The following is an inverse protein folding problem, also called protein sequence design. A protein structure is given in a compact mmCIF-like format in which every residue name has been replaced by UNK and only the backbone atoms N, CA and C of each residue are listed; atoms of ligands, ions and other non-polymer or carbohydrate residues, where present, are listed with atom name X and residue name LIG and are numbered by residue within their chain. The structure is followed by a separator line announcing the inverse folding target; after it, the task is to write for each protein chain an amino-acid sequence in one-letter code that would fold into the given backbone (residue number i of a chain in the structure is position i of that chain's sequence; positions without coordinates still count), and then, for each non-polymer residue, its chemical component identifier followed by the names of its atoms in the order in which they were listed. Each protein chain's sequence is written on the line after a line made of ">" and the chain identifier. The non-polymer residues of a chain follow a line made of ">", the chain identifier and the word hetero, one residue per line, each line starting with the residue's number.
data_IF_352145812535
#
_entry.id   IF_352145812535
#
_cell.length_a   1.000
_cell.length_b   1.000
_cell.length_c   1.000
_cell.angle_alpha   90.00
_cell.angle_beta   90.00
_cell.angle_gamma   90.00
#
_symmetry.space_group_name_H-M   'P 1'
#
loop_
_entity.id
_entity.type
_entity.pdbx_description
1 polymer ?
#
# COMPACT_ATOMS: atom_id res chain seq x y z
N UNK A 1 12.39 -6.37 33.37
CA UNK A 1 13.51 -7.49 32.81
C UNK A 1 13.71 -8.97 32.52
N UNK A 2 12.35 -9.01 33.06
CA UNK A 2 11.43 -10.83 32.51
C UNK A 2 11.09 -11.13 31.17
N UNK A 3 10.34 -9.98 30.33
CA UNK A 3 9.82 -10.07 29.01
C UNK A 3 10.57 -10.55 28.01
N UNK A 4 11.93 -9.43 27.76
CA UNK A 4 12.70 -8.99 26.73
C UNK A 4 13.76 -10.58 27.25
N UNK A 5 14.07 -11.02 28.04
CA UNK A 5 14.80 -12.16 28.21
C UNK A 5 13.86 -13.58 27.86
N UNK A 6 12.56 -13.76 28.06
CA UNK A 6 11.96 -14.52 27.17
C UNK A 6 11.81 -14.68 25.63
N UNK A 7 11.55 -13.25 25.15
CA UNK A 7 11.57 -12.78 23.77
C UNK A 7 12.76 -13.25 22.94
N UNK A 8 14.14 -12.84 23.68
CA UNK A 8 15.50 -13.39 23.28
C UNK A 8 15.15 -15.22 22.78
N UNK A 9 15.00 -15.64 24.39
CA UNK A 9 14.89 -17.17 24.00
C UNK A 9 13.95 -17.54 23.03
N UNK A 10 12.80 -17.41 23.14
CA UNK A 10 12.07 -17.27 21.97
C UNK A 10 12.47 -17.67 20.73
N UNK A 11 13.27 -15.78 20.28
CA UNK A 11 13.57 -15.80 18.96
C UNK A 11 14.68 -17.08 18.66
N UNK A 12 15.69 -17.18 19.76
CA UNK A 12 16.79 -18.73 19.52
C UNK A 12 16.23 -19.52 19.41
N UNK A 13 14.92 -19.83 19.63
CA UNK A 13 14.42 -21.26 19.52
C UNK A 13 13.86 -21.53 17.93
N UNK A 14 13.73 -20.26 17.65
CA UNK A 14 12.84 -20.24 16.02
C UNK A 14 13.79 -19.88 15.21
N UNK A 15 15.11 -19.31 16.12
CA UNK A 15 16.16 -19.41 14.73
C UNK A 15 16.83 -20.80 14.34
N UNK A 16 16.42 -21.80 15.96
CA UNK A 16 16.94 -23.43 15.51
C UNK A 16 16.71 -24.12 14.69
N UNK A 17 14.88 -23.46 14.67
CA UNK A 17 13.88 -24.75 14.04
C UNK A 17 14.16 -24.04 12.51
N UNK A 18 14.76 -22.98 11.87
CA UNK A 18 14.90 -21.94 10.72
C UNK A 18 13.93 -21.63 10.47
N UNK A 19 13.07 -21.29 11.07
CA UNK A 19 12.03 -19.98 11.09
C UNK A 19 12.26 -18.93 9.99
N UNK A 20 11.93 -18.41 8.76
CA UNK A 20 12.52 -17.48 7.98
C UNK A 20 12.40 -15.89 8.64
N UNK A 21 11.12 -15.48 8.97
CA UNK A 21 11.06 -14.64 9.73
C UNK A 21 12.57 -14.13 10.82
N UNK A 22 12.65 -14.96 11.08
CA UNK A 22 14.23 -15.12 12.39
C UNK A 22 15.92 -15.00 11.84
N UNK A 23 15.61 -15.59 10.76
CA UNK A 23 16.62 -16.45 9.49
C UNK A 23 17.29 -15.19 8.92
N UNK A 24 15.97 -14.31 7.88
CA UNK A 24 16.21 -14.27 6.78
C UNK A 24 17.35 -13.37 7.01
N UNK A 25 17.54 -12.36 7.81
CA UNK A 25 18.67 -11.39 8.50
C UNK A 25 19.93 -11.98 8.81
N UNK A 26 20.27 -13.35 8.63
CA UNK A 26 21.26 -14.48 9.12
C UNK A 26 22.76 -13.97 8.20
N UNK A 27 23.38 -14.26 8.73
CA UNK A 27 25.02 -14.18 8.00
C UNK A 27 25.33 -15.49 6.91
N UNK A 28 24.19 -16.69 6.93
CA UNK A 28 24.05 -17.97 5.99
C UNK A 28 23.03 -17.31 5.08
N UNK A 29 22.71 -16.57 4.62
CA UNK A 29 21.59 -15.98 3.75
C UNK A 29 21.43 -14.82 2.98
N UNK A 30 22.89 -14.38 3.01
CA UNK A 30 23.24 -12.98 2.42
C UNK A 30 23.96 -13.64 1.54
N UNK A 31 24.17 -12.53 0.28
CA UNK A 31 25.50 -12.97 -0.84
C UNK A 31 26.44 -12.52 -0.04
N UNK A 32 27.84 -13.03 -1.01
CA UNK A 32 29.08 -13.01 -1.03
C UNK A 32 29.26 -11.80 -1.03
N UNK A 33 30.36 -11.92 0.23
CA UNK A 33 30.91 -10.77 0.50
C UNK A 33 29.93 -9.38 1.75
N UNK A 34 29.21 -10.29 2.10
CA UNK A 34 28.18 -8.88 3.16
C UNK A 34 28.43 -9.67 4.39
N UNK A 35 29.47 -9.01 5.66
CA UNK A 35 29.22 -9.59 6.66
C UNK A 35 29.02 -8.71 7.92
N UNK A 36 27.98 -8.36 7.50
CA UNK A 36 26.91 -7.56 8.70
C UNK A 36 25.85 -8.02 8.87
N UNK A 37 25.59 -8.39 10.10
CA UNK A 37 24.32 -8.75 10.71
C UNK A 37 22.69 -8.10 10.04
N UNK A 38 22.92 -7.02 9.52
CA UNK A 38 22.26 -5.86 9.24
C UNK A 38 22.36 -6.09 7.79
N UNK A 39 21.86 -6.27 6.61
CA UNK A 39 22.24 -6.44 5.83
C UNK A 39 20.17 -6.15 4.75
N UNK A 40 20.09 -5.10 4.37
CA UNK A 40 19.28 -4.94 3.52
C UNK A 40 17.75 -4.80 3.31
N UNK A 41 17.53 -5.43 4.60
CA UNK A 41 16.28 -6.24 4.82
C UNK A 41 15.43 -5.29 5.69
N UNK A 42 14.23 -4.78 5.22
CA UNK A 42 13.54 -3.86 6.35
C UNK A 42 12.68 -4.68 7.56
N UNK A 43 12.53 -3.89 8.31
CA UNK A 43 12.16 -4.40 9.74
C UNK A 43 10.55 -4.33 9.18
N UNK A 44 10.00 -5.30 9.78
CA UNK A 44 8.73 -5.69 9.38
C UNK A 44 7.88 -4.40 10.62
N UNK A 45 6.61 -3.82 9.51
CA UNK A 45 6.44 -2.84 10.65
C UNK A 45 5.59 -3.93 11.51
N UNK A 46 5.00 -2.95 13.08
CA UNK A 46 3.85 -3.50 13.66
C UNK A 46 2.55 -4.53 13.46
N UNK A 47 1.69 -3.92 12.75
CA UNK A 47 1.07 -4.30 11.92
C UNK A 47 1.41 -5.83 10.97
N UNK A 48 2.33 -5.83 10.58
CA UNK A 48 2.72 -7.14 9.60
C UNK A 48 3.14 -8.37 10.07
N UNK A 49 1.90 -8.99 10.97
CA UNK A 49 1.96 -10.08 11.81
C UNK A 49 2.98 -11.52 10.97
N UNK A 50 2.51 -11.48 9.43
CA UNK A 50 3.18 -12.75 8.87
C UNK A 50 3.63 -12.05 7.82
N UNK A 51 5.50 -11.28 8.33
CA UNK A 51 6.01 -10.65 7.70
C UNK A 51 7.02 -11.53 6.07
N UNK A 52 7.73 -12.76 6.85
CA UNK A 52 7.99 -13.66 6.38
C UNK A 52 8.09 -15.38 6.84
N UNK A 53 6.93 -15.61 6.76
CA UNK A 53 6.35 -17.10 7.02
C UNK A 53 6.91 -18.46 6.54
N UNK A 54 6.89 -19.65 7.06
CA UNK A 54 7.43 -20.51 6.52
C UNK A 54 6.53 -21.11 5.49
N UNK A 55 6.80 -21.78 4.62
CA UNK A 55 6.23 -22.73 3.47
C UNK A 55 5.07 -23.63 4.43
N UNK A 56 3.83 -23.84 3.84
CA UNK A 56 3.15 -24.52 4.01
C UNK A 56 3.86 -26.56 4.02
N UNK A 57 2.87 -27.02 5.38
CA UNK A 57 3.57 -28.73 5.21
C UNK A 57 3.36 -29.11 4.48
N UNK A 58 4.29 -29.86 3.90
CA UNK A 58 4.58 -30.50 3.00
C UNK A 58 4.71 -29.82 1.48
N UNK A 59 5.37 -28.59 1.62
CA UNK A 59 5.27 -27.93 0.29
C UNK A 59 6.59 -27.38 0.12
N UNK A 60 7.46 -27.34 -0.85
CA UNK A 60 8.90 -27.07 -1.14
C UNK A 60 8.88 -26.00 -1.90
N UNK A 61 10.31 -25.26 -1.83
CA UNK A 61 10.10 -24.01 -3.08
C UNK A 61 9.67 -25.21 -4.44
N UNK A 62 10.41 -26.05 -4.70
CA UNK A 62 9.96 -26.49 -6.51
C UNK A 62 8.18 -26.39 -6.54
N UNK A 63 7.61 -27.44 -5.34
CA UNK A 63 6.49 -27.54 -5.43
C UNK A 63 5.43 -26.06 -5.81
N UNK A 64 6.32 -24.92 -5.05
CA UNK A 64 5.25 -23.57 -4.82
C UNK A 64 5.79 -22.98 -5.94
N UNK A 65 6.80 -23.30 -7.13
CA UNK A 65 7.24 -22.72 -8.00
C UNK A 65 6.30 -23.27 -9.01
N UNK A 66 6.13 -24.53 -8.84
CA UNK A 66 4.90 -25.20 -10.09
C UNK A 66 3.58 -24.84 -10.05
N UNK A 67 3.14 -24.36 -8.86
CA UNK A 67 1.50 -23.80 -8.83
C UNK A 67 1.94 -22.43 -9.22
N UNK A 68 2.66 -21.67 -8.95
CA UNK A 68 2.90 -20.31 -9.75
C UNK A 68 2.89 -20.21 -11.04
N UNK A 69 3.65 -21.10 -11.61
CA UNK A 69 3.67 -21.20 -13.30
C UNK A 69 2.17 -21.32 -13.55
N UNK A 70 1.59 -22.50 -13.04
CA UNK A 70 0.48 -22.96 -13.21
C UNK A 70 -0.35 -21.05 -13.10
N UNK A 71 -0.55 -20.70 -12.12
CA UNK A 71 -1.12 -19.38 -11.65
C UNK A 71 -0.95 -18.30 -13.04
N UNK A 72 0.44 -17.88 -13.99
CA UNK A 72 0.28 -17.01 -14.38
C UNK A 72 -0.79 -17.58 -16.26
N UNK A 73 -0.86 -19.10 -16.23
CA UNK A 73 -1.94 -19.19 -17.06
C UNK A 73 -3.37 -19.29 -16.46
N UNK A 74 -3.60 -19.37 -15.51
CA UNK A 74 -4.96 -19.43 -14.86
C UNK A 74 -5.54 -18.32 -14.88
N UNK A 75 -4.50 -16.63 -14.91
CA UNK A 75 -4.96 -15.29 -14.33
C UNK A 75 -5.62 -15.17 -16.02
N UNK A 76 -5.29 -15.69 -16.95
CA UNK A 76 -5.59 -15.57 -18.35
C UNK A 76 -7.28 -16.66 -18.62
N UNK A 77 -7.41 -17.19 -17.88
CA UNK A 77 -8.63 -17.79 -18.33
C UNK A 77 -9.44 -17.35 -17.85
N UNK A 78 -10.82 -16.92 -18.35
CA UNK A 78 -12.59 -16.58 -18.06
C UNK A 78 -12.60 -17.54 -16.30
N UNK A 79 -13.44 -17.15 -16.10
CA UNK A 79 -14.25 -17.44 -14.80
C UNK A 79 -13.19 -17.96 -13.92
N UNK A 80 -12.08 -17.77 -13.98
CA UNK A 80 -11.06 -18.81 -12.99
C UNK A 80 -10.67 -18.26 -11.48
N UNK A 81 -11.14 -17.16 -10.99
CA UNK A 81 -11.20 -16.23 -10.04
C UNK A 81 -10.99 -17.06 -8.67
N UNK A 82 -11.91 -18.09 -8.41
CA UNK A 82 -11.57 -18.95 -7.50
C UNK A 82 -10.56 -20.12 -7.45
N UNK A 83 -10.06 -20.46 -7.79
CA UNK A 83 -8.78 -21.49 -8.31
C UNK A 83 -7.58 -20.33 -8.30
N UNK A 84 -7.12 -18.99 -9.46
CA UNK A 84 -6.59 -18.09 -8.93
C UNK A 84 -5.89 -17.66 -7.30
N UNK A 85 -7.32 -17.48 -6.42
CA UNK A 85 -7.42 -17.06 -5.22
C UNK A 85 -6.68 -18.61 -4.75
N UNK A 86 -7.02 -19.30 -4.69
CA UNK A 86 -6.61 -21.16 -3.64
C UNK A 86 -4.75 -20.98 -4.06
N UNK A 87 -4.71 -20.54 -5.48
CA UNK A 87 -3.16 -20.81 -5.62
C UNK A 87 -2.33 -19.57 -5.03
N UNK A 88 -2.87 -18.11 -4.96
CA UNK A 88 -2.60 -16.89 -4.62
C UNK A 88 -2.40 -17.56 -2.95
N UNK A 89 -3.60 -18.18 -2.16
CA UNK A 89 -3.23 -18.60 -1.08
C UNK A 89 -2.33 -19.70 -1.16
N UNK A 90 -1.94 -20.43 -1.19
CA UNK A 90 -1.12 -21.58 -1.28
C UNK A 90 0.32 -21.00 -1.43
N UNK A 91 0.65 -20.15 -2.08
CA UNK A 91 2.08 -19.59 -2.10
C UNK A 91 2.20 -18.14 -1.86
N UNK A 92 1.09 -17.86 -0.72
CA UNK A 92 1.89 -16.54 -0.19
C UNK A 92 3.03 -16.93 0.54
N UNK A 93 3.46 -17.88 1.25
CA UNK A 93 5.01 -17.53 2.21
C UNK A 93 5.83 -17.21 0.24
N UNK A 94 5.63 -18.25 -0.16
CA UNK A 94 6.83 -18.54 -1.65
C UNK A 94 7.13 -16.47 -2.16
N UNK A 95 6.22 -15.82 -2.48
CA UNK A 95 5.98 -14.67 -2.38
C UNK A 95 6.83 -13.51 -1.62
N UNK A 96 5.83 -13.55 -0.40
CA UNK A 96 6.77 -12.87 0.70
C UNK A 96 8.25 -13.22 0.95
N UNK A 97 8.14 -14.84 0.49
CA UNK A 97 10.59 -15.02 0.57
C UNK A 97 10.93 -13.79 -0.49
N UNK A 98 10.13 -13.69 -1.84
CA UNK A 98 11.18 -13.26 -2.82
C UNK A 98 10.79 -11.60 -2.81
N UNK A 99 9.87 -11.22 -2.35
CA UNK A 99 9.47 -9.84 -1.77
C UNK A 99 10.48 -9.57 -0.97
N UNK A 100 10.53 -9.91 0.34
CA UNK A 100 11.51 -9.56 1.35
C UNK A 100 13.08 -9.90 1.42
N UNK A 101 13.92 -11.21 0.28
CA UNK A 101 14.96 -11.20 0.64
C UNK A 101 15.27 -10.78 -0.70
N UNK A 102 14.57 -11.41 -1.57
CA UNK A 102 15.55 -11.13 -3.23
C UNK A 102 14.84 -9.46 -3.86
N UNK A 103 13.83 -9.21 -3.48
CA UNK A 103 13.36 -7.28 -3.57
C UNK A 103 13.70 -7.16 -4.83
N UNK A 104 12.77 -8.05 -6.14
CA UNK A 104 13.30 -7.71 -7.15
C UNK A 104 12.47 -6.29 -7.61
N UNK A 105 13.29 -5.82 -8.97
CA UNK A 105 12.40 -4.83 -9.90
C UNK A 105 10.80 -5.05 -9.52
N UNK A 106 9.63 -3.94 -9.34
CA UNK A 106 8.30 -4.26 -10.03
C UNK A 106 7.61 -4.95 -11.01
N UNK A 107 8.38 -4.47 -12.20
CA UNK A 107 8.11 -5.22 -13.48
C UNK A 107 8.34 -6.60 -13.55
N UNK A 108 9.56 -6.95 -12.89
CA UNK A 108 10.03 -8.25 -13.11
C UNK A 108 9.17 -9.06 -12.30
N UNK A 109 8.76 -8.87 -11.16
CA UNK A 109 8.32 -9.31 -9.66
C UNK A 109 6.13 -9.05 -10.74
N UNK A 110 6.12 -8.34 -11.18
CA UNK A 110 4.48 -8.18 -11.95
C UNK A 110 4.32 -9.30 -13.03
N UNK A 111 5.55 -9.56 -13.42
CA UNK A 111 5.72 -10.22 -14.63
C UNK A 111 5.59 -11.61 -14.25
N UNK A 112 6.09 -12.20 -12.95
CA UNK A 112 6.05 -13.40 -12.11
C UNK A 112 5.17 -13.77 -11.84
N UNK A 113 4.19 -12.26 -11.09
CA UNK A 113 2.55 -12.46 -10.47
C UNK A 113 2.00 -11.96 -10.73
N UNK A 114 1.37 -11.65 -11.91
CA UNK A 114 0.40 -11.38 -12.30
C UNK A 114 -0.78 -11.10 -11.97
N UNK A 115 -1.45 -12.17 -10.90
CA UNK A 115 -2.74 -11.74 -10.17
C UNK A 115 -2.81 -10.94 -9.15
N UNK A 116 -1.07 -11.09 -8.23
CA UNK A 116 -1.51 -9.92 -7.48
C UNK A 116 -1.81 -8.45 -7.41
N UNK A 117 -1.75 -8.23 -8.69
CA UNK A 117 -2.02 -6.90 -8.96
C UNK A 117 -3.34 -6.25 -9.59
N UNK A 118 -4.39 -7.48 -9.10
CA UNK A 118 -5.89 -7.76 -9.38
C UNK A 118 -6.38 -7.18 -7.90
N UNK A 119 -7.60 -6.12 -7.82
CA UNK A 119 -7.99 -5.36 -6.55
C UNK A 119 -8.09 -6.86 -5.79
N UNK A 120 -8.94 -7.87 -6.08
CA UNK A 120 -9.14 -8.95 -4.88
C UNK A 120 -7.67 -9.21 -4.74
N UNK A 121 -7.05 -9.70 -5.01
CA UNK A 121 -6.18 -10.40 -4.71
C UNK A 121 -4.61 -9.29 -3.50
N UNK A 122 -4.94 -8.24 -3.81
CA UNK A 122 -4.37 -6.94 -3.25
C UNK A 122 -5.12 -7.27 -2.11
N UNK A 123 -6.14 -6.69 -1.75
CA UNK A 123 -7.06 -6.89 -0.71
C UNK A 123 -6.68 -8.56 0.13
N UNK A 124 -6.89 -9.61 -0.53
CA UNK A 124 -6.41 -10.88 0.08
C UNK A 124 -4.98 -10.82 0.62
N UNK A 125 -4.25 -10.37 -0.21
CA UNK A 125 -2.45 -10.19 0.32
C UNK A 125 -2.08 -9.68 1.56
N UNK A 126 -2.91 -8.08 1.36
CA UNK A 126 -3.00 -7.13 2.57
C UNK A 126 -3.42 -7.90 3.81
N UNK A 127 -4.76 -8.72 3.74
CA UNK A 127 -5.23 -9.27 4.70
C UNK A 127 -4.60 -10.48 5.37
N UNK A 128 -3.45 -11.25 4.80
CA UNK A 128 -2.78 -12.40 4.89
C UNK A 128 -1.46 -11.62 5.63
N UNK A 129 -0.92 -10.74 5.17
CA UNK A 129 0.27 -10.17 5.92
C UNK A 129 -0.17 -9.10 6.91
N UNK A 130 -1.44 -8.75 7.05
CA UNK A 130 -1.60 -7.53 8.51
C UNK A 130 -2.77 -8.13 9.63
N UNK A 131 -3.58 -9.51 8.89
CA UNK A 131 -4.93 -10.37 9.18
C UNK A 131 -6.41 -9.09 9.13
N UNK A 132 -5.96 -7.89 8.77
CA UNK A 132 -7.21 -6.96 8.74
C UNK A 132 -7.28 -6.80 6.99
N UNK A 133 -8.73 -6.55 6.81
CA UNK A 133 -9.39 -6.24 5.74
C UNK A 133 -8.90 -5.13 4.79
N UNK A 134 -8.79 -4.89 4.04
CA UNK A 134 -7.84 -3.51 3.42
C UNK A 134 -8.88 -2.51 2.97
N UNK A 135 -9.62 -3.02 1.92
CA UNK A 135 -10.85 -1.67 1.32
C UNK A 135 -11.80 -1.69 2.06
N UNK A 136 -12.48 -2.44 2.41
CA UNK A 136 -13.29 -2.25 3.44
C UNK A 136 -13.14 -1.23 4.91
N UNK A 137 -12.33 -1.59 5.73
CA UNK A 137 -12.04 -1.18 6.75
C UNK A 137 -11.04 0.39 5.99
N UNK A 138 -10.29 0.23 5.56
CA UNK A 138 -9.87 1.72 4.88
C UNK A 138 -10.99 2.78 4.09
N UNK A 139 -11.63 2.57 3.93
CA UNK A 139 -13.03 3.68 3.37
C UNK A 139 -13.87 3.53 4.42
N UNK A 140 -14.13 2.50 4.93
CA UNK A 140 -15.08 2.57 6.05
C UNK A 140 -14.92 3.61 7.09
N UNK A 141 -13.50 3.43 7.69
CA UNK A 141 -12.71 4.18 8.62
C UNK A 141 -12.32 6.26 7.80
N UNK A 142 -12.05 6.10 7.00
CA UNK A 142 -12.12 7.20 6.45
C UNK A 142 -13.70 8.35 6.07
N UNK A 143 -14.56 7.16 6.19
CA UNK A 143 -15.83 7.99 6.53
C UNK A 143 -16.37 8.23 7.79
N UNK A 144 -15.48 7.36 8.67
CA UNK A 144 -16.16 7.90 9.82
C UNK A 144 -15.08 9.36 10.58
N UNK A 145 -14.23 9.14 9.98
CA UNK A 145 -13.43 10.07 10.50
C UNK A 145 -13.63 11.50 9.19
N UNK A 146 -14.20 11.55 7.92
CA UNK A 146 -14.09 12.23 6.89
C UNK A 146 -15.28 13.91 7.48
N UNK A 147 -16.45 14.12 8.60
CA UNK A 147 -16.83 15.08 8.93
C UNK A 147 -15.54 15.31 9.87
N UNK A 148 -15.50 15.08 10.83
CA UNK A 148 -14.14 16.11 11.27
C UNK A 148 -12.99 16.30 11.02
N UNK A 149 -12.66 15.53 9.94
CA UNK A 149 -11.61 16.01 9.19
C UNK A 149 -11.85 17.25 8.65
N UNK A 150 -12.96 17.31 7.53
CA UNK A 150 -13.59 18.59 6.84
C UNK A 150 -13.57 19.88 7.87
N UNK A 151 -14.30 19.46 8.74
CA UNK A 151 -14.24 20.56 10.05
C UNK A 151 -12.85 21.46 10.25
N UNK A 152 -12.00 20.17 10.60
CA UNK A 152 -10.70 20.61 10.63
C UNK A 152 -9.95 21.38 9.49
N UNK A 153 -10.11 21.18 8.69
CA UNK A 153 -10.15 21.82 7.13
C UNK A 153 -10.51 23.31 7.17
N UNK A 154 -12.21 23.38 7.33
CA UNK A 154 -12.41 24.67 7.31
C UNK A 154 -12.23 25.75 8.29
N UNK A 155 -11.99 25.27 9.49
CA UNK A 155 -11.29 26.05 10.65
C UNK A 155 -9.48 26.32 9.93
N UNK A 156 -8.99 25.92 9.08
CA UNK A 156 -7.67 26.40 8.94
C UNK A 156 -7.44 27.97 8.06
N UNK A 157 -7.00 28.89 8.64
CA UNK A 157 -6.70 29.80 8.06
C UNK A 157 -5.05 29.99 6.98
N UNK A 158 -5.06 31.48 6.81
CA UNK A 158 -3.88 31.74 5.86
C UNK A 158 -3.72 30.85 4.17
N UNK A 159 -2.52 30.15 4.03
CA UNK A 159 -2.89 29.70 2.47
C UNK A 159 -2.98 28.33 2.64
N UNK A 160 -2.36 27.74 3.77
CA UNK A 160 -3.43 26.23 3.38
C UNK A 160 -4.63 26.18 3.88
N UNK A 161 -5.02 27.43 4.35
CA UNK A 161 -6.52 27.42 4.62
C UNK A 161 -7.26 27.42 3.36
N UNK A 162 -6.70 28.42 2.10
CA UNK A 162 -7.32 28.55 0.94
C UNK A 162 -7.14 27.69 0.05
N UNK A 163 -6.13 26.77 0.14
CA UNK A 163 -5.61 25.44 -0.75
C UNK A 163 -6.61 24.44 0.07
N UNK A 164 -6.90 24.07 0.62
CA UNK A 164 -8.04 23.54 1.50
C UNK A 164 -9.60 23.57 0.94
N UNK A 165 -9.70 25.21 1.32
CA UNK A 165 -10.95 25.33 0.87
C UNK A 165 -11.35 25.08 -0.61
N UNK A 166 -10.60 24.99 -1.94
CA UNK A 166 -10.86 24.91 -2.73
C UNK A 166 -10.60 23.41 -2.87
N UNK A 167 -9.61 22.68 -2.62
CA UNK A 167 -10.11 21.47 -2.64
C UNK A 167 -11.33 20.69 -2.11
N UNK A 168 -11.91 20.73 -0.86
CA UNK A 168 -13.52 20.53 -0.31
C UNK A 168 -14.63 21.25 -1.06
N UNK A 169 -14.58 22.48 -1.78
CA UNK A 169 -15.43 23.07 -2.22
C UNK A 169 -16.33 22.18 -3.12
N UNK A 170 -15.84 21.00 -4.11
CA UNK A 170 -16.88 20.51 -4.78
C UNK A 170 -17.58 19.33 -4.32
N UNK A 171 -17.58 19.55 -2.75
CA UNK A 171 -18.07 18.85 -1.95
C UNK A 171 -19.90 19.01 -1.53
N UNK A 172 -19.85 20.69 -1.46
CA UNK A 172 -20.89 21.53 -1.26
C UNK A 172 -22.26 21.66 -2.23
N UNK A 173 -21.10 21.00 -3.82
CA UNK A 173 -22.46 20.73 -5.07
C UNK A 173 -23.02 19.55 -5.15
N UNK A 174 -22.45 18.35 -5.02
CA UNK A 174 -22.06 16.75 -5.34
C UNK A 174 -22.04 15.99 -4.38
N UNK A 175 -23.20 15.44 -3.81
CA UNK A 175 -23.21 14.20 -1.96
C UNK A 175 -22.78 13.15 -2.99
N UNK A 176 -21.58 12.67 -3.90
CA UNK A 176 -21.00 11.50 -4.24
C UNK A 176 -19.92 11.37 -2.84
N UNK A 177 -20.22 10.22 -2.72
CA UNK A 177 -19.14 9.30 -1.41
C UNK A 177 -17.74 9.47 -1.91
N UNK A 178 -17.41 9.39 -2.85
CA UNK A 178 -15.86 8.38 -3.61
C UNK A 178 -15.10 10.13 -3.82
N UNK A 179 -15.63 10.94 -4.10
CA UNK A 179 -15.72 12.50 -4.29
C UNK A 179 -15.35 13.27 -2.96
N UNK A 180 -16.17 12.79 -2.00
CA UNK A 180 -15.91 13.14 -0.52
C UNK A 180 -14.70 12.98 -0.10
N UNK A 181 -14.47 11.64 -0.63
CA UNK A 181 -13.03 10.64 -0.04
C UNK A 181 -12.22 10.79 -0.51
N UNK A 182 -12.14 11.60 -2.25
CA UNK A 182 -10.75 12.13 -2.27
C UNK A 182 -10.24 13.39 -2.24
N UNK A 183 -11.71 14.19 -1.72
CA UNK A 183 -11.54 15.60 -1.41
C UNK A 183 -10.44 15.11 0.14
N UNK A 184 -11.45 14.36 1.09
CA UNK A 184 -10.68 13.99 2.19
C UNK A 184 -9.23 13.82 2.14
N UNK A 185 -8.83 12.69 1.49
CA UNK A 185 -7.55 12.09 1.01
C UNK A 185 -6.72 13.27 0.77
N UNK A 186 -6.99 14.13 -0.28
CA UNK A 186 -6.44 15.15 -0.98
C UNK A 186 -5.63 16.44 0.08
N UNK A 187 -7.18 16.41 0.84
CA UNK A 187 -6.58 17.98 1.36
C UNK A 187 -5.97 17.20 2.98
N UNK A 188 -6.02 15.91 3.48
CA UNK A 188 -5.42 15.75 4.24
C UNK A 188 -3.58 16.04 4.05
N UNK A 189 -3.12 15.41 2.65
CA UNK A 189 -1.69 16.11 2.65
C UNK A 189 -1.56 17.29 2.73
N UNK A 190 -2.01 18.40 1.92
CA UNK A 190 -2.34 19.96 2.32
C UNK A 190 -2.48 20.21 4.01
N UNK A 191 -3.03 20.02 4.63
CA UNK A 191 -3.22 20.18 5.79
C UNK A 191 -1.92 19.44 6.96
N UNK A 192 -1.06 18.25 6.23
CA UNK A 192 -0.07 18.05 6.84
C UNK A 192 1.22 18.64 6.34
N UNK A 193 0.87 19.67 5.36
CA UNK A 193 2.25 20.32 4.66
C UNK A 193 2.82 19.40 3.71
N UNK A 194 2.27 18.83 3.11
CA UNK A 194 2.69 17.35 2.16
C UNK A 194 1.31 18.28 1.01
N UNK A 195 2.68 17.90 -0.41
CA UNK A 195 1.72 17.77 -1.86
C UNK A 195 0.70 16.90 -2.34
N UNK A 196 -0.40 17.29 -2.42
CA UNK A 196 -1.27 16.06 -2.88
C UNK A 196 -0.70 15.65 -4.23
N UNK A 197 0.16 16.48 -5.34
CA UNK A 197 0.19 15.98 -6.77
C UNK A 197 1.45 15.00 -6.81
N UNK A 198 1.94 14.71 -4.92
CA UNK A 198 2.96 13.26 -4.88
C UNK A 198 2.07 12.17 -5.04
N UNK A 199 0.85 12.34 -4.38
CA UNK A 199 0.28 11.14 -4.03
C UNK A 199 -0.53 10.92 -5.41
N UNK A 200 -1.35 12.19 -6.23
CA UNK A 200 -2.22 12.12 -7.25
C UNK A 200 -2.02 12.84 -7.99
N UNK A 201 -1.85 12.57 -9.42
CA UNK A 201 -1.53 13.63 -10.91
C UNK A 201 -3.18 13.06 -12.23
N UNK A 202 -3.29 14.69 -12.32
CA UNK A 202 -4.55 14.26 -13.18
C UNK A 202 -4.09 14.77 -14.58
N UNK A 203 -4.59 14.32 -15.41
CA UNK A 203 -4.01 14.52 -17.39
C UNK A 203 -5.23 14.82 -18.02
N UNK A 204 -4.99 15.46 -18.80
CA UNK A 204 -6.11 15.79 -20.05
C UNK A 204 -5.40 14.55 -21.08
N UNK A 205 -6.31 13.84 -21.29
CA UNK A 205 -5.97 12.38 -23.11
C UNK A 205 -5.85 13.20 -23.92
N UNK A 206 -5.50 14.31 -23.65
CA UNK A 206 -4.84 14.68 -25.29
C UNK A 206 -2.88 14.97 -25.29
N UNK A 207 -2.61 14.94 -23.74
CA UNK A 207 -1.80 15.35 -23.61
C UNK A 207 -0.54 13.55 -23.06
N UNK A 208 -0.83 12.79 -24.26
CA UNK A 208 -0.37 11.18 -24.08
C UNK A 208 1.29 11.28 -23.89
N UNK A 209 2.24 12.75 -24.57
CA UNK A 209 3.02 12.67 -23.93
C UNK A 209 3.93 13.24 -22.56
N UNK A 210 2.88 14.27 -21.89
CA UNK A 210 3.15 14.52 -20.88
C UNK A 210 2.80 13.20 -19.79
N UNK A 211 1.96 12.54 -20.18
CA UNK A 211 1.15 11.49 -19.36
C UNK A 211 2.70 10.38 -19.37
N UNK A 212 2.90 10.17 -20.52
CA UNK A 212 4.18 9.34 -20.65
C UNK A 212 5.67 10.05 -19.44
N UNK A 213 6.20 10.96 -19.79
CA UNK A 213 7.07 11.81 -18.97
C UNK A 213 7.07 12.28 -17.21
N UNK A 214 5.81 12.35 -17.57
CA UNK A 214 5.45 12.19 -15.57
C UNK A 214 5.41 10.81 -15.68
N UNK A 215 4.78 9.65 -15.95
CA UNK A 215 5.04 8.33 -15.49
C UNK A 215 6.49 8.05 -14.99
N UNK A 216 7.27 8.45 -16.13
CA UNK A 216 8.59 8.32 -15.96
C UNK A 216 9.25 8.38 -14.77
N UNK A 217 9.08 10.02 -14.39
CA UNK A 217 9.59 11.06 -12.90
C UNK A 217 8.94 10.33 -12.06
N UNK A 218 7.94 9.11 -11.84
CA UNK A 218 6.97 8.94 -10.97
C UNK A 218 7.05 7.39 -9.98
N UNK A 219 7.97 7.83 -9.11
CA UNK A 219 8.50 6.56 -8.25
C UNK A 219 7.22 6.06 -7.92
N UNK A 220 6.50 6.59 -7.42
CA UNK A 220 5.13 6.11 -6.81
C UNK A 220 3.80 7.15 -6.49
N UNK A 221 2.69 6.49 -7.42
CA UNK A 221 1.53 7.63 -6.94
C UNK A 221 -0.11 7.35 -7.87
N UNK A 222 -0.84 7.50 -7.85
CA UNK A 222 -2.00 7.22 -8.40
C UNK A 222 -2.09 8.45 -9.93
N UNK A 223 -2.39 8.06 -11.00
CA UNK A 223 -2.80 9.02 -11.97
C UNK A 223 -4.57 9.39 -12.40
N UNK A 224 -5.00 10.25 -12.64
CA UNK A 224 -6.08 10.33 -13.07
C UNK A 224 -6.38 11.07 -14.52
N UNK A 225 -6.66 10.14 -15.54
CA UNK A 225 -6.70 10.58 -16.85
C UNK A 225 -8.53 11.17 -17.16
N UNK A 226 -8.34 12.79 -17.52
CA UNK A 226 -9.71 13.14 -17.72
C UNK A 226 -9.89 13.35 -19.06
N UNK A 227 -11.10 12.61 -19.50
CA UNK A 227 -11.72 13.44 -20.66
C UNK A 227 -11.52 14.90 -21.43
N UNK A 228 -11.71 15.10 -22.32
CA UNK A 228 -11.08 16.44 -23.40
C UNK A 228 -12.33 17.32 -23.24
N UNK A 229 -13.67 16.94 -23.21
CA UNK A 229 -14.50 16.97 -22.87
C UNK A 229 -15.13 17.82 -21.28
N UNK A 230 -14.50 17.59 -20.60
CA UNK A 230 -14.77 17.55 -19.07
C UNK A 230 -15.86 17.17 -18.81
N UNK A 231 -15.72 15.80 -19.11
CA UNK A 231 -16.38 14.81 -18.56
C UNK A 231 -16.74 14.86 -17.04
N UNK A 232 -17.42 14.34 -16.21
CA UNK A 232 -17.75 14.49 -14.36
C UNK A 232 -16.80 13.09 -14.67
N UNK A 233 -16.37 11.97 -15.03
CA UNK A 233 -16.26 10.62 -14.92
C UNK A 233 -14.73 10.82 -15.89
N UNK A 234 -13.70 10.12 -14.82
CA UNK A 234 -12.30 9.94 -15.41
C UNK A 234 -12.39 8.93 -17.14
N UNK A 235 -11.54 9.30 -17.52
CA UNK A 235 -11.49 8.35 -18.70
C UNK A 235 -10.57 6.93 -18.42
N UNK A 236 -9.27 7.06 -17.04
CA UNK A 236 -8.79 5.82 -16.56
C UNK A 236 -8.32 6.65 -15.09
N UNK A 237 -8.07 6.04 -14.08
CA UNK A 237 -7.57 5.62 -13.05
C UNK A 237 -6.72 4.40 -12.37
N UNK A 238 -5.04 5.03 -12.55
CA UNK A 238 -4.31 3.79 -12.51
C UNK A 238 -3.29 4.23 -11.59
N UNK A 239 -2.55 3.28 -11.54
CA UNK A 239 -1.28 3.25 -10.00
C UNK A 239 0.10 3.18 -10.84
N UNK A 240 1.01 3.85 -10.87
CA UNK A 240 2.38 3.95 -10.91
C UNK A 240 2.94 3.76 -9.59
N UNK A 241 4.08 2.43 -10.29
CA UNK A 241 5.35 2.11 -9.37
C UNK A 241 6.46 1.99 -9.80
N UNK A 242 7.90 2.15 -9.34
CA UNK A 242 8.88 2.51 -10.63
C UNK A 242 8.87 2.60 -11.78
N UNK A 243 8.32 3.88 -11.85
CA UNK A 243 8.13 4.31 -13.04
C UNK A 243 7.20 3.76 -14.41
N UNK A 244 6.33 2.88 -13.78
CA UNK A 244 5.60 1.85 -14.68
C UNK A 244 4.21 1.98 -13.97
N UNK A 245 2.99 1.94 -14.90
CA UNK A 245 1.74 1.80 -14.50
C UNK A 245 1.58 0.43 -14.52
N UNK A 246 0.86 0.02 -13.08
CA UNK A 246 0.96 -1.44 -12.40
C UNK A 246 -0.16 -1.67 -12.55
N UNK A 247 -1.27 -0.23 -12.22
CA UNK A 247 -2.80 -1.15 -12.60
C UNK A 247 -3.43 0.44 -13.47
N UNK A 248 -4.53 -0.51 -14.01
CA UNK A 248 -5.39 0.21 -14.54
C UNK A 248 -6.71 0.39 -14.49
N UNK A 249 -7.83 0.97 -15.21
CA UNK A 249 -8.92 0.58 -14.98
C UNK A 249 -9.70 0.61 -13.73
N UNK A 250 -9.23 1.46 -12.97
CA UNK A 250 -9.90 1.61 -11.93
C UNK A 250 -11.08 2.55 -11.40
N UNK A 251 -12.10 1.92 -10.89
CA UNK A 251 -13.37 2.68 -10.21
C UNK A 251 -13.13 3.80 -10.11
N UNK A 252 -12.60 4.56 -9.14
CA UNK A 252 -12.26 5.48 -8.34
C UNK A 252 -11.24 5.73 -7.26
N UNK A 253 -10.56 7.27 -7.29
CA UNK A 253 -9.36 7.31 -6.22
C UNK A 253 -9.22 6.92 -5.28
N UNK A 254 -10.65 6.99 -4.58
CA UNK A 254 -10.27 6.17 -2.96
C UNK A 254 -10.06 5.15 -2.81
N UNK A 255 -11.03 3.85 -4.39
CA UNK A 255 -9.97 2.83 -4.60
C UNK A 255 -8.39 2.57 -4.69
N UNK A 256 -8.59 3.57 -5.46
CA UNK A 256 -6.68 3.76 -6.01
C UNK A 256 -5.75 4.12 -4.97
N UNK A 257 -6.16 4.46 -3.86
CA UNK A 257 -5.38 5.18 -2.76
C UNK A 257 -5.52 3.86 -2.02
N UNK A 258 -6.68 3.17 -1.52
CA UNK A 258 -6.67 1.86 -0.90
C UNK A 258 -5.59 0.27 -1.31
N UNK A 259 -5.36 0.48 -2.94
CA UNK A 259 -5.46 -0.27 -3.45
C UNK A 259 -3.77 -0.50 -3.35
N UNK A 260 -3.09 1.29 -4.08
CA UNK A 260 -1.70 1.55 -3.17
C UNK A 260 -0.96 1.41 -2.34
N UNK A 261 -1.99 1.70 -1.18
CA UNK A 261 -1.89 1.69 0.56
C UNK A 261 -1.92 0.28 -0.02
N UNK A 262 -1.91 -1.24 -0.39
CA UNK A 262 -2.28 -2.46 0.25
C UNK A 262 -0.69 -3.03 -0.63
N UNK A 263 -0.32 -2.31 -2.07
CA UNK A 263 0.59 -2.48 -2.90
C UNK A 263 1.87 -2.48 -1.45
N UNK A 264 2.12 -1.09 -1.07
CA UNK A 264 3.51 -1.15 -0.22
C UNK A 264 3.07 -1.95 0.80
N UNK A 265 2.45 -2.89 1.14
CA UNK A 265 2.76 -3.87 2.28
C UNK A 265 3.09 -5.30 1.43
N UNK A 266 2.30 -5.38 0.11
CA UNK A 266 2.37 -6.16 -0.33
C UNK A 266 3.79 -6.69 -1.05
N UNK A 267 4.10 -5.94 -1.64
CA UNK A 267 5.46 -5.26 -2.15
C UNK A 267 6.94 -4.65 -1.09
N UNK A 268 6.39 -4.45 0.07
CA UNK A 268 7.34 -4.35 1.06
C UNK A 268 7.61 -3.10 1.34
N UNK A 269 7.51 -2.18 0.48
CA UNK A 269 7.88 -0.92 -0.07
C UNK A 269 7.99 0.46 1.13
N UNK A 270 8.70 0.95 1.08
CA UNK A 270 8.65 2.36 2.07
C UNK A 270 7.60 3.31 1.51
N UNK A 271 6.95 4.07 2.63
CA UNK A 271 6.17 5.13 2.15
C UNK A 271 7.19 6.26 1.60
N UNK A 272 6.30 6.87 0.55
CA UNK A 272 7.31 8.24 -0.32
C UNK A 272 7.75 8.94 0.85
N UNK A 273 8.73 9.95 0.71
CA UNK A 273 9.21 10.53 1.98
C UNK A 273 8.23 11.92 1.53
N UNK A 274 7.92 12.45 0.79
CA UNK A 274 7.10 13.58 0.52
C UNK A 274 5.71 13.38 1.07
N UNK A 275 5.19 11.94 1.04
CA UNK A 275 3.65 11.80 1.42
C UNK A 275 4.40 11.19 2.96
N UNK A 276 5.18 11.07 3.70
CA UNK A 276 5.68 10.62 4.91
C UNK A 276 3.88 10.63 6.47
N UNK A 277 4.07 11.83 6.29
CA UNK A 277 2.90 12.16 7.18
C UNK A 277 1.44 11.23 7.29
N UNK A 278 1.19 12.20 5.74
CA UNK A 278 -0.32 10.71 5.29
C UNK A 278 -0.23 9.82 5.28
N UNK A 279 0.99 9.18 4.39
CA UNK A 279 1.00 7.31 5.44
C UNK A 279 1.00 7.04 6.70
N UNK A 280 1.54 7.97 7.49
CA UNK A 280 1.69 7.65 8.40
C UNK A 280 0.24 8.34 9.26
N UNK A 281 -0.49 8.90 9.35
CA UNK A 281 -2.33 9.50 9.43
C UNK A 281 -2.51 7.74 9.01
N UNK A 282 -2.90 7.81 7.55
CA UNK A 282 -3.93 6.28 7.14
C UNK A 282 -3.55 5.27 7.77
N UNK A 283 -2.00 5.01 8.29
CA UNK A 283 -1.89 3.32 8.67
C UNK A 283 -2.09 3.74 10.44
N UNK A 284 -2.12 4.74 10.75
CA UNK A 284 -2.23 4.50 12.49
C UNK A 284 -3.16 5.40 13.17
N UNK A 285 -3.79 6.19 12.25
CA UNK A 285 -5.12 6.76 12.47
C UNK A 285 -6.05 5.93 12.04
N UNK A 286 -6.62 6.48 10.72
CA UNK A 286 -7.59 5.80 9.67
C UNK A 286 -7.65 4.31 9.80
N UNK A 287 -6.37 3.36 9.54
CA UNK A 287 -6.33 1.89 9.48
C UNK A 287 -5.95 1.46 11.13
N UNK A 288 -5.51 2.03 11.84
CA UNK A 288 -5.26 1.97 13.71
C UNK A 288 -4.53 0.56 13.39
N UNK A 289 -3.30 0.50 12.25
CA UNK A 289 -2.29 -0.65 12.09
C UNK A 289 -1.40 -0.31 13.19
N UNK A 290 -1.35 0.81 13.97
CA UNK A 290 0.16 0.77 14.68
C UNK A 290 -0.10 2.00 16.07
N UNK A 291 -0.10 1.27 17.07
CA UNK A 291 -0.81 1.93 18.66
C UNK A 291 0.58 3.24 19.18
N UNK A 292 1.61 3.18 19.07
CA UNK A 292 2.30 3.50 20.28
C UNK A 292 3.00 4.76 19.80
N UNK A 293 3.24 4.92 18.77
CA UNK A 293 3.98 6.41 18.49
C UNK A 293 3.48 6.57 16.99
N UNK A 294 3.36 8.63 17.39
CA UNK A 294 2.57 9.43 15.91
C UNK A 294 4.19 10.06 16.18
N UNK A 295 4.34 10.51 14.92
CA UNK A 295 5.04 12.23 14.79
C UNK A 295 4.47 12.95 15.70
N UNK A 296 5.29 14.17 15.94
CA UNK A 296 4.32 14.97 16.70
C UNK A 296 3.32 16.07 15.56
N UNK A 297 3.53 15.99 14.63
CA UNK A 297 2.34 16.63 13.22
C UNK A 297 1.11 15.65 13.08
N UNK A 298 1.48 14.32 12.58
CA UNK A 298 0.10 13.19 13.11
C UNK A 298 -0.59 13.39 14.91
N UNK A 299 0.38 13.37 15.40
CA UNK A 299 -0.28 13.23 17.26
C UNK A 299 -1.25 14.45 17.34
N UNK A 300 -0.92 15.42 16.65
CA UNK A 300 -1.85 16.75 16.69
C UNK A 300 -3.20 16.92 16.01
N UNK A 301 -2.90 16.01 14.97
CA UNK A 301 -3.88 16.27 14.02
C UNK A 301 -4.78 14.92 14.59
N UNK A 302 -4.26 13.75 15.20
CA UNK A 302 -4.87 12.91 15.89
C UNK A 302 -5.94 13.73 17.29
N UNK A 303 -4.90 14.30 17.89
CA UNK A 303 -5.84 15.34 18.96
C UNK A 303 -7.17 16.08 19.03
N UNK A 304 -6.47 16.52 17.72
CA UNK A 304 -7.78 17.20 17.51
C UNK A 304 -9.19 16.33 16.85
N UNK A 305 -8.96 15.42 16.05
CA UNK A 305 -9.87 14.42 15.89
C UNK A 305 -10.81 13.70 16.80
N UNK A 306 -10.43 13.73 18.34
CA UNK A 306 -10.97 13.22 19.35
C UNK A 306 -11.28 14.12 20.06
N UNK A 307 -11.10 15.27 20.16
CA UNK A 307 -11.64 16.90 20.62
C UNK A 307 -13.02 17.01 20.24
#
# INVERSE_FOLDING_TARGET
>A
MEMQNKLAIYRTHLRKLGCPEVTINSLKHKPEGKSRPAFGIKKPRRSEVNYCPPYPIGESEKSLESVRMELVSDVKKRNNREAVRMKMEKTFAYRRQEVVRDAPMIKDFQARWPALFEVGEINAEFKRITTMPLQSRFLSRLDVHSEKLIRLFKNRGGQIGRRLGGIIAPMDEDDDVDLRRECVIKALCVYLNEDPDNLLREYVAADESLLQESIEETTMGIYVLKHRDASEKPEDIGIVLESQIVMQDLDNVPLAAAMLFGLIYSLNLNYPAELKYTFEVLQKVVMELEGNALSKKAQVLKNRLYQ
#
